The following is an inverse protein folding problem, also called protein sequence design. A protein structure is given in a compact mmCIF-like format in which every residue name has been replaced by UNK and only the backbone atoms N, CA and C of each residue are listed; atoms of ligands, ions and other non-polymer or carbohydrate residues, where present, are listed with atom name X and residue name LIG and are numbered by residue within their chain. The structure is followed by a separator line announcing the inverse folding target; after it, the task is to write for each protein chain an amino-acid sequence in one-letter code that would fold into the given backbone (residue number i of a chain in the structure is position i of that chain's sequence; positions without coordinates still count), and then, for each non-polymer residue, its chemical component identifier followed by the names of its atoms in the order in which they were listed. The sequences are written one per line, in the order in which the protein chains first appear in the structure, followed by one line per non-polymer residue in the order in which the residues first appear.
data_IF_627643579044
#
_entry.id   IF_627643579044
#
_cell.length_a   1.000
_cell.length_b   1.000
_cell.length_c   1.000
_cell.angle_alpha   90.00
_cell.angle_beta   90.00
_cell.angle_gamma   90.00
#
_symmetry.space_group_name_H-M   'P 1'
#
loop_
_entity.id
_entity.type
_entity.pdbx_description
1 polymer ?
#
# COMPACT_ATOMS: atom_id res chain seq x y z
N UNK A 1 8.80 -9.58 0.95
CA UNK A 1 7.77 -9.08 1.04
C UNK A 1 6.65 -10.09 0.78
N UNK A 2 6.89 -10.80 -0.48
CA UNK A 2 6.24 -11.78 -1.25
C UNK A 2 6.10 -12.69 -0.61
N UNK A 3 7.13 -12.95 0.26
CA UNK A 3 7.24 -14.70 0.38
C UNK A 3 6.12 -14.49 2.33
N UNK A 4 6.24 -13.29 2.56
CA UNK A 4 5.66 -12.89 3.67
C UNK A 4 3.72 -12.76 3.35
N UNK A 5 3.76 -13.21 2.14
CA UNK A 5 2.24 -12.28 1.33
C UNK A 5 1.82 -10.97 2.04
N UNK A 6 2.79 -10.26 1.59
CA UNK A 6 2.63 -8.37 2.39
C UNK A 6 2.64 -7.94 0.73
N UNK A 7 2.52 -8.36 -0.61
CA UNK A 7 2.40 -8.22 -1.25
C UNK A 7 1.63 -8.94 -2.56
N UNK A 8 1.00 -8.25 -3.79
CA UNK A 8 0.68 -9.49 -4.73
C UNK A 8 1.31 -10.45 -5.23
N UNK A 9 1.27 -11.04 -5.65
CA UNK A 9 2.41 -12.08 -6.23
C UNK A 9 2.12 -11.61 -7.64
N UNK A 10 3.49 -11.24 -8.59
CA UNK A 10 3.48 -11.31 -10.13
C UNK A 10 4.75 -12.12 -10.42
N UNK A 11 4.26 -12.42 -12.27
CA UNK A 11 5.18 -13.09 -12.66
C UNK A 11 5.63 -12.15 -13.54
N UNK A 12 7.14 -12.84 -14.44
CA UNK A 12 7.37 -11.79 -15.43
C UNK A 12 7.30 -12.29 -16.67
N UNK A 13 7.33 -11.51 -17.63
CA UNK A 13 6.71 -11.49 -18.71
C UNK A 13 7.63 -11.24 -19.94
N UNK A 14 7.77 -11.91 -21.21
CA UNK A 14 8.73 -12.01 -22.35
C UNK A 14 7.64 -10.76 -23.37
N UNK A 15 7.13 -9.33 -22.51
CA UNK A 15 7.11 -8.68 -23.09
C UNK A 15 7.74 -7.66 -24.19
N UNK A 16 7.91 -6.61 -25.35
CA UNK A 16 8.75 -5.72 -25.53
C UNK A 16 7.89 -4.68 -25.23
N UNK A 17 8.68 -3.94 -24.28
CA UNK A 17 8.37 -2.29 -23.94
C UNK A 17 8.49 -1.59 -24.99
N UNK A 18 7.14 -0.32 -24.96
CA UNK A 18 7.03 0.53 -26.11
C UNK A 18 8.35 1.35 -26.07
N UNK A 19 9.06 1.50 -24.79
CA UNK A 19 10.55 1.94 -24.23
C UNK A 19 11.64 1.15 -23.52
N UNK A 20 12.08 0.34 -24.66
CA UNK A 20 13.01 -0.79 -23.92
C UNK A 20 14.07 -0.02 -23.48
N UNK A 21 14.72 0.88 -23.72
CA UNK A 21 15.66 2.28 -23.12
C UNK A 21 15.59 2.41 -21.77
N UNK A 22 13.95 2.44 -21.02
CA UNK A 22 13.74 2.99 -19.72
C UNK A 22 13.34 1.27 -19.24
N UNK A 23 12.83 0.10 -19.76
CA UNK A 23 12.23 -0.57 -18.98
C UNK A 23 13.15 -1.86 -18.64
N UNK A 24 13.65 -1.94 -17.55
CA UNK A 24 14.48 -2.90 -17.40
C UNK A 24 13.93 -4.35 -17.16
N UNK A 25 12.77 -4.22 -17.09
CA UNK A 25 11.65 -5.60 -16.80
C UNK A 25 10.43 -5.66 -16.57
N UNK A 26 9.39 -6.22 -17.13
CA UNK A 26 8.12 -6.13 -17.66
C UNK A 26 7.24 -7.50 -16.17
N UNK A 27 6.05 -7.20 -15.76
CA UNK A 27 5.50 -7.91 -14.68
C UNK A 27 4.13 -7.77 -14.88
N UNK A 28 3.93 -9.19 -15.32
CA UNK A 28 2.17 -9.06 -14.65
C UNK A 28 1.51 -9.40 -13.17
N UNK A 29 1.26 -8.62 -12.55
CA UNK A 29 0.89 -8.90 -11.08
C UNK A 29 -0.80 -9.77 -11.14
N UNK A 30 -0.45 -10.43 -10.50
CA UNK A 30 -2.04 -11.11 -10.19
C UNK A 30 -2.97 -10.49 -9.82
N UNK A 31 -4.29 -10.93 -10.88
CA UNK A 31 -5.55 -10.06 -10.37
C UNK A 31 -6.04 -10.44 -9.19
N UNK A 32 -6.55 -9.44 -8.45
CA UNK A 32 -7.73 -9.90 -7.27
C UNK A 32 -8.97 -9.80 -7.96
N UNK A 33 -9.66 -11.41 -7.33
CA UNK A 33 -11.22 -10.96 -7.19
C UNK A 33 -12.12 -10.50 -7.02
N UNK A 34 -11.12 -9.44 -6.10
CA UNK A 34 -12.48 -8.57 -5.54
C UNK A 34 -11.17 -7.43 -5.13
N UNK A 35 -12.18 -6.08 -5.28
CA UNK A 35 -11.35 -4.84 -4.67
C UNK A 35 -12.41 -4.48 -3.78
N UNK A 36 -12.19 -3.71 -2.59
CA UNK A 36 -12.45 -3.04 -1.73
C UNK A 36 -11.67 -1.89 -1.52
N UNK A 37 -12.88 -0.61 -0.84
CA UNK A 37 -12.33 0.75 -1.09
C UNK A 37 -12.10 1.21 0.31
N UNK A 38 -11.39 2.08 1.15
CA UNK A 38 -10.77 2.55 2.26
C UNK A 38 -11.68 2.88 3.20
N UNK A 39 -12.97 3.29 2.41
CA UNK A 39 -14.54 3.99 3.32
C UNK A 39 -15.03 2.89 3.35
N UNK A 40 -15.13 1.32 2.80
CA UNK A 40 -15.83 0.00 3.73
C UNK A 40 -15.03 -0.34 4.22
N UNK A 41 -13.79 0.11 4.42
CA UNK A 41 -13.43 -0.94 5.42
C UNK A 41 -13.87 -0.71 6.66
N UNK A 42 -13.52 -1.70 7.85
CA UNK A 42 -13.69 -1.63 9.42
C UNK A 42 -12.88 -0.70 9.85
N UNK A 43 -13.28 0.00 11.40
CA UNK A 43 -11.74 0.69 12.22
C UNK A 43 -10.47 -0.62 12.06
N UNK A 44 -10.50 -1.87 11.67
CA UNK A 44 -9.64 -3.20 12.34
C UNK A 44 -9.01 -3.58 10.94
N UNK A 45 -9.53 -3.30 10.13
CA UNK A 45 -9.05 -3.57 8.32
C UNK A 45 -8.09 -2.30 8.27
N UNK A 46 -9.08 -0.33 8.28
CA UNK A 46 -7.89 0.33 8.00
C UNK A 46 -6.76 0.22 8.98
N UNK A 47 -6.71 -0.21 10.24
CA UNK A 47 -5.83 -0.13 11.35
C UNK A 47 -4.58 -1.44 10.35
N UNK A 48 -5.64 -2.58 10.39
CA UNK A 48 -4.67 -3.48 9.98
C UNK A 48 -3.64 -2.95 8.94
N UNK A 49 -4.36 -2.35 7.25
CA UNK A 49 -3.71 -1.75 6.71
C UNK A 49 -2.77 -0.73 6.58
N UNK A 50 -3.32 0.06 7.70
CA UNK A 50 -1.99 1.19 7.95
C UNK A 50 -0.52 0.71 8.45
N UNK A 51 -0.82 -0.65 9.85
CA UNK A 51 0.01 -1.63 10.33
C UNK A 51 1.03 -2.34 9.14
N UNK A 52 0.06 -2.65 8.10
CA UNK A 52 0.69 -3.60 7.12
C UNK A 52 1.95 -2.44 5.93
N UNK A 53 1.12 -0.98 5.91
CA UNK A 53 1.91 -0.11 5.52
C UNK A 53 3.17 0.34 6.10
N UNK A 54 3.06 0.89 7.11
CA UNK A 54 4.53 0.78 8.34
C UNK A 54 5.69 -0.19 8.33
N UNK A 55 5.17 -1.62 7.74
CA UNK A 55 5.92 -3.08 8.09
C UNK A 55 6.55 -2.87 6.84
N UNK A 56 5.88 -2.62 5.57
CA UNK A 56 6.55 -2.43 4.46
C UNK A 56 7.52 -1.59 4.42
N UNK A 57 7.14 -0.01 4.72
CA UNK A 57 8.34 1.12 4.84
C UNK A 57 9.83 0.55 5.72
N UNK A 58 9.20 0.33 6.72
CA UNK A 58 10.40 -0.16 7.85
C UNK A 58 11.25 -1.63 7.03
N UNK A 59 10.57 -2.39 6.33
CA UNK A 59 11.30 -3.50 5.88
C UNK A 59 12.17 -2.86 4.48
N UNK A 60 11.54 -2.37 3.33
CA UNK A 60 11.90 -1.26 2.21
C UNK A 60 13.34 -0.89 3.26
N UNK A 61 13.08 0.59 4.00
CA UNK A 61 14.35 1.20 4.50
C UNK A 61 15.61 -0.03 4.37
N UNK A 62 15.30 -1.29 5.36
CA UNK A 62 16.59 -2.33 5.57
C UNK A 62 16.99 -2.29 4.02
N UNK A 63 16.26 -2.63 2.96
CA UNK A 63 16.69 -2.75 1.69
C UNK A 63 17.53 -1.30 0.93
N UNK A 64 17.62 -0.63 1.62
CA UNK A 64 17.96 0.82 0.99
C UNK A 64 16.62 1.50 -0.03
N UNK A 65 15.46 1.14 0.72
CA UNK A 65 14.32 1.91 -0.59
C UNK A 65 13.51 2.06 0.47
N UNK A 66 12.13 3.47 -0.34
CA UNK A 66 11.26 3.94 1.00
C UNK A 66 10.09 3.67 -0.23
N UNK A 67 9.24 3.45 0.21
CA UNK A 67 7.51 3.83 -0.45
C UNK A 67 7.69 5.47 -0.73
N UNK A 68 7.11 6.03 -1.66
CA UNK A 68 7.04 6.86 -2.54
C UNK A 68 4.92 7.32 -2.38
N UNK A 69 4.72 6.31 -2.53
CA UNK A 69 3.17 6.37 -2.22
C UNK A 69 2.66 5.46 -1.25
N UNK A 70 1.97 5.99 -0.52
CA UNK A 70 1.17 5.46 1.09
C UNK A 70 -0.04 5.43 0.81
N UNK A 71 -0.82 5.55 -0.24
CA UNK A 71 -2.49 5.60 -0.52
C UNK A 71 -2.89 4.44 0.07
N UNK A 72 -3.97 4.10 0.99
CA UNK A 72 -4.48 3.32 1.58
C UNK A 72 -5.21 2.64 0.12
N UNK A 73 -5.46 3.11 -1.10
CA UNK A 73 -6.08 2.44 -1.69
C UNK A 73 -5.14 1.52 -2.74
N UNK A 74 -3.39 1.46 -2.17
CA UNK A 74 -2.82 0.49 -2.98
C UNK A 74 -2.89 -0.42 -1.53
N UNK A 75 -3.89 -0.38 -0.71
CA UNK A 75 -3.61 -1.85 -0.39
C UNK A 75 -5.16 -2.47 -0.38
N UNK A 76 -5.07 -3.80 -0.53
CA UNK A 76 -6.01 -4.65 -0.82
C UNK A 76 -6.25 -5.95 0.43
N UNK A 77 -7.54 -6.44 0.22
CA UNK A 77 -7.33 -7.35 1.12
C UNK A 77 -7.75 -9.22 0.39
N UNK A 78 -6.77 -10.24 0.72
CA UNK A 78 -7.25 -11.38 0.53
C UNK A 78 -7.78 -12.48 0.78
N UNK A 79 -8.70 -12.41 -0.14
CA UNK A 79 -9.77 -13.12 0.51
C UNK A 79 -9.82 -14.39 1.33
N UNK A 80 -8.71 -15.49 0.88
CA UNK A 80 -8.38 -16.24 1.56
C UNK A 80 -8.06 -16.35 2.84
N UNK A 81 -7.50 -15.17 3.01
CA UNK A 81 -6.61 -14.93 4.21
C UNK A 81 -7.30 -14.17 4.95
N UNK A 82 -8.29 -13.22 4.69
CA UNK A 82 -8.54 -11.95 5.31
C UNK A 82 -7.15 -10.74 5.72
N UNK A 83 -6.21 -10.97 5.17
CA UNK A 83 -5.41 -10.20 5.73
C UNK A 83 -4.84 -9.24 4.36
N UNK A 84 -4.39 -8.12 5.17
CA UNK A 84 -4.44 -7.10 4.25
C UNK A 84 -3.05 -7.06 2.69
N UNK A 85 -2.68 -6.85 1.54
CA UNK A 85 -1.24 -6.70 1.14
C UNK A 85 -1.31 -5.64 0.28
N UNK A 86 -0.08 -5.39 0.27
CA UNK A 86 0.12 -4.09 -1.03
C UNK A 86 -0.11 -4.50 -2.62
N UNK A 87 -0.77 -4.05 -3.10
CA UNK A 87 -0.83 -4.35 -4.87
C UNK A 87 0.16 -3.25 -5.91
N UNK A 88 0.57 -2.20 -5.18
CA UNK A 88 1.02 -0.81 -6.19
C UNK A 88 2.38 -1.69 -5.97
N UNK A 89 3.50 -2.56 -6.80
CA UNK A 89 4.70 -2.88 -7.13
C UNK A 89 5.62 -2.07 -7.27
N UNK A 90 5.31 -0.74 -7.84
CA UNK A 90 6.09 0.47 -8.55
C UNK A 90 6.04 1.26 -7.49
N UNK A 91 5.26 1.78 -5.95
CA UNK A 91 5.71 2.60 -5.09
C UNK A 91 6.95 2.44 -4.67
N UNK A 92 8.28 2.02 -4.80
CA UNK A 92 9.14 1.84 -4.11
C UNK A 92 10.65 2.73 -5.16
N UNK A 93 10.68 3.52 -4.03
CA UNK A 93 12.22 4.42 -4.68
C UNK A 93 13.19 3.99 -3.99
N UNK A 94 14.27 4.51 -4.43
CA UNK A 94 16.14 4.54 -3.46
C UNK A 94 15.37 5.41 -2.33
N UNK A 95 15.91 5.02 -1.19
CA UNK A 95 16.09 5.86 0.09
C UNK A 95 16.58 6.77 -0.20
N UNK A 96 16.98 8.05 0.15
CA UNK A 96 18.14 9.25 0.33
C UNK A 96 18.31 9.42 2.14
N UNK A 97 19.73 9.14 2.43
CA UNK A 97 19.65 8.82 3.77
C UNK A 97 19.60 10.73 4.12
N UNK A 98 19.08 10.42 5.59
CA UNK A 98 18.66 12.01 6.13
C UNK A 98 17.76 12.21 6.07
N UNK A 99 16.69 12.15 4.67
CA UNK A 99 15.60 12.40 3.69
C UNK A 99 14.86 11.83 4.74
N UNK A 100 13.28 13.05 4.97
CA UNK A 100 12.06 12.74 5.31
C UNK A 100 11.22 11.35 4.75
N UNK A 101 10.26 10.66 5.33
CA UNK A 101 9.53 9.88 4.41
C UNK A 101 8.81 10.62 3.82
N UNK A 102 9.15 10.49 2.24
CA UNK A 102 8.02 11.15 1.47
C UNK A 102 6.64 10.93 1.55
N UNK A 103 5.96 9.89 1.55
CA UNK A 103 4.52 9.74 1.70
C UNK A 103 4.15 9.59 3.11
N UNK A 104 4.92 10.61 4.17
CA UNK A 104 4.76 10.32 5.60
C UNK A 104 3.05 11.01 5.83
N UNK A 105 2.93 12.15 4.74
CA UNK A 105 2.17 13.38 4.76
C UNK A 105 0.49 12.50 4.21
N UNK A 106 0.75 11.39 3.27
CA UNK A 106 -0.38 11.16 2.69
C UNK A 106 -0.86 9.81 3.51
N UNK A 107 0.57 9.20 4.20
CA UNK A 107 -0.38 7.87 5.36
C UNK A 107 -0.60 8.64 6.62
N UNK A 108 -0.49 9.42 6.54
CA UNK A 108 -1.22 10.32 8.02
C UNK A 108 -2.63 10.81 7.32
N UNK A 109 -3.17 11.06 5.98
CA UNK A 109 -4.11 11.41 5.77
C UNK A 109 -4.94 10.39 5.39
N UNK A 110 -4.59 9.05 4.86
CA UNK A 110 -5.10 7.75 4.54
C UNK A 110 -5.52 7.40 5.18
N UNK A 111 -4.28 7.12 6.89
CA UNK A 111 -4.82 6.17 8.15
C UNK A 111 -4.80 6.85 9.50
N UNK A 112 -3.50 7.61 9.66
CA UNK A 112 -3.26 7.94 11.10
C UNK A 112 -4.95 8.98 11.25
N UNK A 113 -5.10 9.66 10.36
CA UNK A 113 -5.98 10.85 10.58
C UNK A 113 -7.70 10.31 10.60
N UNK A 114 -8.08 9.51 9.82
CA UNK A 114 -9.24 8.63 9.52
C UNK A 114 -9.19 7.49 11.41
N UNK A 115 -8.20 6.79 11.17
CA UNK A 115 -7.87 6.54 12.69
C UNK A 115 -8.36 6.75 14.04
N UNK A 116 -7.37 7.65 13.96
CA UNK A 116 -7.38 8.80 15.09
C UNK A 116 -9.73 9.71 15.19
N UNK A 117 -9.66 9.87 14.38
CA UNK A 117 -11.27 10.67 13.84
C UNK A 117 -12.02 9.53 14.79
N UNK A 118 -11.76 8.02 14.28
CA UNK A 118 -12.87 7.00 14.18
C UNK A 118 -12.68 6.21 16.24
N UNK A 119 -11.47 6.48 16.56
CA UNK A 119 -11.10 5.89 17.46
C UNK A 119 -11.80 7.39 18.67
N UNK A 120 -11.25 8.42 18.52
CA UNK A 120 -11.60 9.30 20.06
C UNK A 120 -13.05 10.18 19.52
N UNK A 121 -13.41 9.85 18.34
CA UNK A 121 -14.70 10.60 18.14
C UNK A 121 -16.13 9.51 17.54
N UNK A 122 -16.02 8.94 16.47
CA UNK A 122 -17.01 8.05 15.87
C UNK A 122 -16.46 7.43 14.92
N UNK A 123 -16.80 6.23 14.98
CA UNK A 123 -16.37 5.10 13.71
C UNK A 123 -17.19 5.80 12.57
N UNK A 124 -17.91 5.95 12.55
CA UNK A 124 -18.43 6.45 10.94
C UNK A 124 -17.52 7.83 10.51
N UNK A 125 -17.38 7.95 11.05
CA UNK A 125 -16.34 9.36 10.47
C UNK A 125 -15.01 8.98 9.37
N UNK A 126 -14.57 7.30 9.18
CA UNK A 126 -14.01 6.65 8.18
C UNK A 126 -14.96 7.15 6.84
N UNK A 127 -16.24 7.60 6.60
CA UNK A 127 -16.76 7.71 5.64
C UNK A 127 -16.40 9.07 4.68
N UNK A 128 -16.24 10.13 5.81
CA UNK A 128 -15.36 11.54 5.54
C UNK A 128 -14.25 10.92 4.16
N UNK A 129 -13.40 9.79 4.01
CA UNK A 129 -12.57 9.18 2.88
C UNK A 129 -13.54 8.65 1.75
N UNK A 130 -14.55 9.25 1.57
CA UNK A 130 -15.42 8.60 0.78
C UNK A 130 -15.23 9.89 -0.59
N UNK A 131 -14.96 11.39 -0.08
CA UNK A 131 -15.13 12.74 -0.90
C UNK A 131 -13.93 13.06 -1.29
N UNK A 132 -13.01 12.15 -1.25
CA UNK A 132 -11.59 12.61 -1.57
C UNK A 132 -10.34 11.25 -2.07
#
# INVERSE_FOLDING_TARGET
MLKNNWMTPYGEVQIESDKPKLAYKIIQPQVLKFISYPYEWCFSQLKDAALLTLKIQKTALKFGMSLKDSSAYNIQFNLATGKPILIDTLSFEIYQPGHPWVAYRQFCQHFLGPLALMAYSDIRLNQLSRIY
#
